data_IF_314314135906
#
_entry.id   IF_314314135906
#
_cell.length_a   1.000
_cell.length_b   1.000
_cell.length_c   1.000
_cell.angle_alpha   90.00
_cell.angle_beta   90.00
_cell.angle_gamma   90.00
#
_symmetry.space_group_name_H-M   'P 1'
#
loop_
_entity.id
_entity.type
_entity.pdbx_description
1 polymer ?
#
# COMPACT_ATOMS: atom_id res chain seq x y z
N UNK A 1 60.43 2.57 -4.07
CA UNK A 1 60.85 1.21 -4.56
C UNK A 1 59.94 0.54 -3.35
N UNK A 2 58.97 -0.23 -4.33
CA UNK A 2 58.03 -1.07 -4.39
C UNK A 2 58.14 -1.87 -3.18
N UNK A 3 56.66 -1.77 -2.40
CA UNK A 3 56.17 -3.49 -2.54
C UNK A 3 54.77 -3.86 -1.91
N UNK A 4 53.42 -4.48 -3.30
CA UNK A 4 52.53 -4.61 -3.26
C UNK A 4 52.02 -5.30 -2.10
N UNK A 5 50.80 -4.48 -1.36
CA UNK A 5 50.07 -5.05 -0.61
C UNK A 5 48.49 -5.24 -1.85
N UNK A 6 48.47 -6.60 -2.43
CA UNK A 6 47.71 -7.02 -2.86
C UNK A 6 46.09 -7.04 -2.15
N UNK A 7 45.54 -5.52 -3.21
CA UNK A 7 44.01 -5.70 -3.16
C UNK A 7 42.97 -7.34 -3.03
N UNK A 8 43.26 -8.13 -2.22
CA UNK A 8 42.44 -9.05 -2.09
C UNK A 8 40.84 -8.68 -2.19
N UNK A 9 40.61 -8.31 -3.91
CA UNK A 9 38.72 -8.78 -3.66
C UNK A 9 38.43 -9.70 -3.12
N UNK A 10 38.09 -9.25 -1.97
CA UNK A 10 36.90 -10.11 -1.27
C UNK A 10 35.88 -9.49 -1.97
N UNK A 11 35.44 -10.54 -2.87
CA UNK A 11 34.17 -11.21 -3.96
C UNK A 11 33.55 -11.69 -2.21
N UNK A 12 32.64 -11.14 -1.31
CA UNK A 12 31.67 -11.29 -1.14
C UNK A 12 30.57 -12.19 -1.87
N UNK A 13 31.07 -13.50 -1.94
CA UNK A 13 29.93 -14.40 -2.82
C UNK A 13 28.76 -14.13 -1.68
N UNK A 14 27.99 -13.13 -1.53
CA UNK A 14 26.77 -13.40 -1.48
C UNK A 14 25.97 -14.46 -1.18
N UNK A 15 25.94 -15.44 -0.03
CA UNK A 15 25.31 -16.77 -0.54
C UNK A 15 23.81 -16.33 -0.89
N UNK A 16 23.16 -17.24 -1.83
CA UNK A 16 21.98 -17.31 -2.09
C UNK A 16 20.95 -17.34 -1.04
N UNK A 17 20.68 -15.97 -0.66
CA UNK A 17 19.92 -16.02 0.60
C UNK A 17 18.59 -16.27 -0.04
N UNK A 18 17.80 -17.00 0.51
CA UNK A 18 16.66 -17.32 -0.35
C UNK A 18 15.89 -16.90 -1.29
N UNK A 19 15.76 -16.84 -2.35
CA UNK A 19 15.53 -15.97 -3.20
C UNK A 19 14.23 -16.96 -3.59
N UNK A 20 13.20 -15.85 -3.49
CA UNK A 20 11.66 -16.50 -3.93
C UNK A 20 11.69 -16.62 -4.97
N UNK A 21 10.96 -18.01 -5.12
CA UNK A 21 10.47 -18.17 -6.94
C UNK A 21 9.37 -17.68 -7.73
N UNK A 22 9.04 -18.04 -8.61
CA UNK A 22 8.32 -16.99 -9.52
C UNK A 22 7.11 -17.50 -8.58
N UNK A 23 6.62 -18.71 -8.21
CA UNK A 23 5.56 -19.39 -7.85
C UNK A 23 5.34 -19.13 -6.15
N UNK A 24 6.24 -18.88 -5.65
CA UNK A 24 5.92 -17.93 -4.44
C UNK A 24 5.75 -16.51 -4.57
N UNK A 25 6.33 -15.84 -5.69
CA UNK A 25 6.19 -13.88 -5.57
C UNK A 25 4.47 -14.51 -6.29
N UNK A 26 4.11 -15.53 -6.94
CA UNK A 26 2.75 -15.40 -7.50
C UNK A 26 1.52 -15.21 -6.50
N UNK A 27 2.26 -16.82 -5.57
CA UNK A 27 1.07 -16.67 -4.14
C UNK A 27 1.02 -15.25 -3.38
N UNK A 28 2.47 -14.74 -2.98
CA UNK A 28 1.93 -13.35 -2.25
C UNK A 28 1.43 -12.38 -3.22
N UNK A 29 1.22 -12.32 -4.21
CA UNK A 29 0.71 -11.28 -5.53
C UNK A 29 -1.02 -11.46 -5.43
N UNK A 30 -1.02 -12.88 -5.07
CA UNK A 30 -2.91 -13.05 -5.21
C UNK A 30 -3.18 -13.29 -3.57
N UNK A 31 -2.05 -13.51 -2.53
CA UNK A 31 -2.89 -12.93 -1.51
C UNK A 31 -2.81 -11.49 -1.02
N UNK A 32 -1.79 -10.83 -1.01
CA UNK A 32 -1.64 -9.67 -1.01
C UNK A 32 -2.64 -8.58 -1.94
N UNK A 33 -3.41 -9.34 -2.92
CA UNK A 33 -3.66 -8.81 -3.92
C UNK A 33 -5.57 -8.83 -3.51
N UNK A 34 -5.76 -9.89 -2.68
CA UNK A 34 -7.41 -10.25 -2.51
C UNK A 34 -7.42 -9.35 -0.91
N UNK A 35 -6.74 -9.13 -0.26
CA UNK A 35 -6.37 -8.08 1.14
C UNK A 35 -6.39 -6.53 0.51
N UNK A 36 -5.57 -6.26 -0.18
CA UNK A 36 -6.03 -4.88 -0.81
C UNK A 36 -6.91 -4.40 -1.48
N UNK A 37 -7.76 -5.61 -2.55
CA UNK A 37 -9.12 -5.24 -2.73
C UNK A 37 -10.04 -5.38 -1.23
N UNK A 38 -10.12 -5.49 -0.55
CA UNK A 38 -10.65 -6.10 0.82
C UNK A 38 -10.37 -4.60 1.63
N UNK A 39 -9.54 -4.30 1.66
CA UNK A 39 -8.96 -2.84 2.50
C UNK A 39 -9.26 -1.43 1.55
N UNK A 40 -9.41 -1.70 -0.09
CA UNK A 40 -9.89 -0.51 -0.68
C UNK A 40 -11.61 -0.53 -0.41
N UNK A 41 -12.30 -1.58 -0.45
CA UNK A 41 -14.00 -0.86 -0.46
C UNK A 41 -13.98 -1.52 1.10
N UNK A 42 -13.32 -1.29 2.05
CA UNK A 42 -13.54 -0.57 3.78
C UNK A 42 -13.36 0.67 3.23
N UNK A 43 -12.39 0.95 2.60
CA UNK A 43 -11.83 2.80 2.79
C UNK A 43 -12.97 3.26 1.41
N UNK A 44 -13.63 2.54 0.54
CA UNK A 44 -14.62 3.41 -0.23
C UNK A 44 -16.25 3.34 0.57
N UNK A 45 -16.05 2.22 1.45
CA UNK A 45 -17.64 2.50 1.92
C UNK A 45 -17.35 3.49 3.61
N UNK A 46 -16.70 3.79 4.15
CA UNK A 46 -16.07 5.40 4.85
C UNK A 46 -16.33 6.47 3.71
N UNK A 47 -15.62 6.52 2.83
CA UNK A 47 -15.65 7.46 2.22
C UNK A 47 -16.85 7.96 1.32
N UNK A 48 -17.88 7.15 1.33
CA UNK A 48 -19.03 7.42 0.50
C UNK A 48 -19.86 7.69 2.30
N UNK A 49 -19.78 7.31 3.15
CA UNK A 49 -20.68 7.08 4.18
C UNK A 49 -20.05 8.34 5.07
N UNK A 50 -18.96 9.35 4.51
CA UNK A 50 -18.55 10.48 5.23
C UNK A 50 -19.61 11.36 4.97
N UNK A 51 -19.89 11.98 3.76
CA UNK A 51 -21.08 12.63 3.48
C UNK A 51 -22.08 12.65 3.94
N UNK A 52 -22.62 11.64 4.17
CA UNK A 52 -23.55 11.02 4.81
C UNK A 52 -24.44 11.26 6.31
N UNK A 53 -23.21 11.28 7.23
CA UNK A 53 -22.88 11.14 8.70
C UNK A 53 -22.95 12.78 9.02
N UNK A 54 -22.45 13.43 8.26
CA UNK A 54 -21.92 14.97 8.06
C UNK A 54 -23.02 15.80 8.28
N UNK A 55 -23.87 15.50 7.29
CA UNK A 55 -25.15 15.89 7.28
C UNK A 55 -26.42 15.73 8.12
N UNK A 56 -25.87 14.04 8.61
CA UNK A 56 -27.00 13.70 10.11
C UNK A 56 -26.64 14.48 11.18
N UNK A 57 -25.47 14.74 10.96
CA UNK A 57 -24.76 15.87 12.54
C UNK A 57 -24.71 17.17 12.33
N UNK A 58 -25.02 17.55 11.27
CA UNK A 58 -25.69 19.10 10.99
C UNK A 58 -26.96 19.27 11.43
N UNK A 59 -27.75 18.25 11.26
CA UNK A 59 -29.45 18.28 11.40
C UNK A 59 -29.58 17.87 12.75
N UNK A 60 -28.61 17.36 13.81
CA UNK A 60 -28.68 17.11 15.05
C UNK A 60 -28.01 18.55 15.56
N UNK A 61 -27.68 19.48 14.96
CA UNK A 61 -26.97 20.27 15.22
C UNK A 61 -27.73 21.78 15.02
N UNK A 62 -28.86 21.40 14.56
CA UNK A 62 -29.66 22.58 13.61
C UNK A 62 -31.11 22.75 14.85
N UNK A 63 -31.01 24.04 15.54
CA UNK A 63 -31.95 23.99 16.50
C UNK A 63 -32.77 25.48 16.00
N UNK A 64 -32.68 25.74 14.59
CA UNK A 64 -33.31 26.75 13.95
C UNK A 64 -33.09 27.86 14.12
N UNK A 65 -31.93 28.15 14.66
CA UNK A 65 -31.70 29.53 15.41
C UNK A 65 -29.80 29.70 15.57
N UNK A 66 -29.29 28.61 14.62
CA UNK A 66 -28.07 29.13 14.38
C UNK A 66 -27.61 28.96 12.88
N UNK A 67 -26.84 29.99 12.34
CA UNK A 67 -26.46 30.22 11.14
C UNK A 67 -25.93 28.78 10.27
N UNK A 68 -26.17 28.57 9.08
CA UNK A 68 -25.73 27.28 8.83
C UNK A 68 -23.75 26.94 8.80
N UNK A 69 -23.58 28.33 8.86
CA UNK A 69 -21.80 28.51 9.28
C UNK A 69 -21.30 27.86 10.58
N UNK A 70 -22.33 28.09 11.70
CA UNK A 70 -22.08 27.70 12.61
C UNK A 70 -22.48 26.20 12.94
N UNK A 71 -23.43 26.17 12.37
CA UNK A 71 -24.33 24.44 12.78
C UNK A 71 -22.71 23.55 11.45
N UNK A 72 -22.22 23.85 10.54
CA UNK A 72 -21.10 23.59 9.96
C UNK A 72 -19.88 23.12 10.43
N UNK A 73 -19.02 23.97 11.53
CA UNK A 73 -18.09 24.15 12.69
C UNK A 73 -18.69 22.93 13.60
N UNK A 74 -19.90 22.91 14.34
CA UNK A 74 -20.00 22.45 15.17
C UNK A 74 -20.26 20.89 14.41
N UNK A 75 -20.53 20.31 13.60
CA UNK A 75 -20.38 19.17 12.85
C UNK A 75 -19.58 18.68 12.60
N UNK A 76 -17.88 19.80 12.27
CA UNK A 76 -16.94 19.45 11.87
C UNK A 76 -16.20 19.29 12.86
N UNK A 77 -16.46 19.59 14.26
CA UNK A 77 -16.06 19.50 15.62
C UNK A 77 -16.68 18.15 16.29
N UNK A 78 -17.87 17.33 15.93
CA UNK A 78 -18.67 16.32 16.72
C UNK A 78 -17.57 15.24 16.75
N UNK A 79 -17.59 14.65 17.97
CA UNK A 79 -16.76 13.27 18.16
C UNK A 79 -17.01 11.80 17.16
N UNK A 80 -18.22 12.17 16.92
CA UNK A 80 -18.78 10.85 15.99
C UNK A 80 -18.57 11.33 14.63
N UNK A 81 -17.87 12.88 14.27
CA UNK A 81 -17.63 13.17 12.48
C UNK A 81 -16.21 12.93 12.73
N UNK A 82 -15.81 13.24 13.86
CA UNK A 82 -14.14 12.83 13.95
C UNK A 82 -13.81 11.06 13.70
N UNK A 83 -14.71 10.73 14.83
CA UNK A 83 -14.29 8.90 14.75
C UNK A 83 -14.28 8.51 13.22
N UNK A 84 -15.51 9.03 12.43
CA UNK A 84 -15.50 8.70 10.83
C UNK A 84 -13.75 8.83 10.37
N UNK A 85 -13.49 10.47 10.49
CA UNK A 85 -12.63 10.72 9.94
C UNK A 85 -11.56 9.90 10.41
N UNK A 86 -11.50 9.51 11.42
CA UNK A 86 -10.15 8.52 11.93
C UNK A 86 -10.41 6.85 11.36
N UNK A 87 -11.48 6.55 11.01
CA UNK A 87 -11.83 5.15 10.62
C UNK A 87 -11.29 5.27 8.81
N UNK A 88 -11.99 6.47 8.20
CA UNK A 88 -11.73 6.53 7.23
C UNK A 88 -9.59 6.75 6.71
N UNK A 89 -8.82 7.90 7.76
CA UNK A 89 -7.74 7.40 7.60
C UNK A 89 -6.91 6.02 7.84
N UNK A 90 -7.90 5.14 9.08
CA UNK A 90 -6.91 4.27 8.83
C UNK A 90 -6.88 3.13 7.88
N UNK A 91 -8.26 3.23 7.47
CA UNK A 91 -8.57 2.43 6.06
C UNK A 91 -7.52 3.07 4.98
N UNK A 92 -7.65 3.89 4.30
CA UNK A 92 -6.96 4.72 3.65
C UNK A 92 -5.06 4.36 3.58
N UNK A 93 -4.78 4.36 5.26
CA UNK A 93 -3.42 4.05 5.48
C UNK A 93 -3.09 2.17 4.90
N UNK A 94 -4.10 1.68 5.29
CA UNK A 94 -3.82 -0.01 5.23
C UNK A 94 -3.93 -0.30 4.18
N UNK A 95 -5.16 0.46 3.23
CA UNK A 95 -5.06 0.13 1.94
C UNK A 95 -3.85 0.72 0.82
N UNK A 96 -3.51 1.67 0.87
CA UNK A 96 -2.32 2.45 0.44
C UNK A 96 -1.02 1.40 0.38
N UNK A 97 -0.56 1.31 1.94
CA UNK A 97 0.36 0.08 2.71
C UNK A 97 0.02 -1.20 1.82
N UNK A 98 -1.09 -1.63 1.53
CA UNK A 98 -1.18 -3.08 0.11
C UNK A 98 -0.82 -2.73 -0.50
N UNK A 99 -1.42 -1.27 -1.09
CA UNK A 99 -1.41 -1.47 -2.56
C UNK A 99 0.55 -1.40 -2.91
N UNK A 100 0.93 -0.47 -2.18
CA UNK A 100 2.60 -0.50 -2.53
C UNK A 100 3.40 -1.79 -2.60
N UNK A 101 3.06 -2.95 -1.68
CA UNK A 101 3.37 -4.06 -1.33
C UNK A 101 2.91 -4.76 -2.59
N UNK A 102 1.66 -4.76 -3.19
CA UNK A 102 0.87 -5.69 -4.23
C UNK A 102 1.78 -5.35 -5.48
N UNK A 103 2.52 -3.85 -5.73
CA UNK A 103 2.96 -3.75 -6.60
C UNK A 103 4.60 -3.58 -6.82
N UNK A 104 4.98 -3.76 -5.84
CA UNK A 104 6.26 -4.09 -5.18
C UNK A 104 6.51 -6.05 -5.83
N UNK A 105 5.63 -6.48 -5.57
CA UNK A 105 5.49 -8.38 -5.66
C UNK A 105 5.37 -8.13 -7.26
N UNK A 106 4.34 -7.58 -8.15
CA UNK A 106 4.40 -7.38 -9.45
C UNK A 106 5.48 -7.12 -10.07
N UNK A 107 6.48 -6.06 -9.60
CA UNK A 107 7.76 -5.33 -10.33
C UNK A 107 8.61 -6.71 -9.94
N UNK A 108 8.60 -7.24 -9.07
CA UNK A 108 9.54 -8.32 -8.50
C UNK A 108 9.69 -9.75 -9.71
N UNK A 109 8.36 -10.10 -9.64
CA UNK A 109 7.86 -11.07 -10.69
C UNK A 109 8.20 -10.89 -11.76
N UNK A 110 8.33 -9.24 -12.86
CA UNK A 110 8.50 -8.94 -13.80
C UNK A 110 9.98 -9.21 -14.45
N UNK A 111 10.56 -8.56 -12.92
CA UNK A 111 11.99 -8.58 -13.14
C UNK A 111 12.58 -10.16 -13.02
N UNK A 112 12.04 -10.63 -12.57
CA UNK A 112 12.49 -12.45 -11.96
C UNK A 112 12.23 -12.97 -13.86
N UNK A 113 11.44 -12.84 -14.06
CA UNK A 113 10.72 -13.20 -15.25
C UNK A 113 11.80 -12.68 -16.89
N UNK A 114 11.61 -11.64 -16.30
CA UNK A 114 12.88 -10.59 -17.50
C UNK A 114 14.26 -11.86 -17.50
N UNK A 115 14.64 -11.67 -16.19
CA UNK A 115 15.97 -12.93 -15.77
C UNK A 115 15.99 -13.52 -16.53
N UNK A 116 15.19 -15.00 -16.24
CA UNK A 116 15.09 -15.98 -16.71
C UNK A 116 15.25 -16.43 -18.09
N UNK A 117 14.36 -15.37 -18.66
CA UNK A 117 14.34 -15.33 -20.48
C UNK A 117 15.25 -14.83 -21.00
N UNK A 118 16.06 -13.78 -20.40
CA UNK A 118 17.31 -13.37 -20.64
C UNK A 118 18.23 -14.44 -20.79
N UNK A 119 18.66 -15.15 -19.54
CA UNK A 119 19.49 -16.25 -19.17
C UNK A 119 18.84 -17.40 -20.52
N UNK A 120 17.88 -17.79 -21.06
CA UNK A 120 17.68 -19.24 -21.47
C UNK A 120 17.91 -18.21 -22.98
N UNK A 121 17.60 -17.11 -23.26
CA UNK A 121 18.52 -16.64 -24.63
C UNK A 121 19.96 -16.66 -24.89
N UNK A 122 20.29 -16.48 -23.74
CA UNK A 122 22.02 -16.77 -23.84
C UNK A 122 22.69 -18.18 -23.74
N UNK A 123 21.85 -19.00 -23.32
CA UNK A 123 21.80 -20.33 -23.59
C UNK A 123 21.90 -21.04 -24.90
N UNK A 124 20.68 -20.57 -25.57
CA UNK A 124 20.70 -20.64 -26.76
C UNK A 124 21.68 -20.55 -27.69
N UNK A 125 22.45 -19.12 -27.60
CA UNK A 125 23.18 -18.91 -28.43
C UNK A 125 24.57 -19.09 -28.33
N UNK A 126 24.80 -19.90 -27.26
CA UNK A 126 25.84 -21.08 -26.98
C UNK A 126 25.60 -22.50 -27.38
#
# INVERSE_FOLDING_TARGET
>A
MTENEDFKNQEQKSKPQDQLTLEDIVFLINKIGLEYIEAKREYDKHDLLKTSHRARIMEKHDNGQRSESKIRRLAEMDDEYLDILSQLNKTKYNYERLKVRYESYKNLFEARRSMLSYQKAEMKLL
#
